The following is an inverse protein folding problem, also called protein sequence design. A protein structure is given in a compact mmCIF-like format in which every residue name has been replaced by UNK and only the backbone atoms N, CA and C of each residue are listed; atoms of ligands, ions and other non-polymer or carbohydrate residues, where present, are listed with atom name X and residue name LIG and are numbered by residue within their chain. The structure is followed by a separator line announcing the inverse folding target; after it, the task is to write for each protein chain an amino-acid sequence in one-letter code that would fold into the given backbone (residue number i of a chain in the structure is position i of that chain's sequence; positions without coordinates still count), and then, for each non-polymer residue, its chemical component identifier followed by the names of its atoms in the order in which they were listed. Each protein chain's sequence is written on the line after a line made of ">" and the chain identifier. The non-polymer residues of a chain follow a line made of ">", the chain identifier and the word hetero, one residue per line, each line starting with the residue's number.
data_IF_453151057183
#
_entry.id   IF_453151057183
#
_cell.length_a   1.000
_cell.length_b   1.000
_cell.length_c   1.000
_cell.angle_alpha   90.00
_cell.angle_beta   90.00
_cell.angle_gamma   90.00
#
_symmetry.space_group_name_H-M   'P 1'
#
loop_
_entity.id
_entity.type
_entity.pdbx_description
1 polymer ?
#
# COMPACT_ATOMS: atom_id res chain seq x y z
N UNK A 1 -45.26 -19.53 54.67
CA UNK A 1 -45.23 -19.92 53.63
C UNK A 1 -46.01 -18.79 52.53
N UNK A 2 -44.69 -18.56 51.48
CA UNK A 2 -45.21 -17.22 50.80
C UNK A 2 -43.90 -16.80 50.23
N UNK A 3 -43.63 -17.02 49.53
CA UNK A 3 -42.78 -16.59 47.79
C UNK A 3 -41.62 -15.77 48.20
N UNK A 4 -40.73 -16.42 48.19
CA UNK A 4 -39.05 -16.05 47.72
C UNK A 4 -38.91 -16.81 46.51
N UNK A 5 -39.10 -16.20 45.50
CA UNK A 5 -38.91 -17.22 44.18
C UNK A 5 -38.91 -16.25 42.89
N UNK A 6 -38.65 -15.36 42.82
CA UNK A 6 -38.58 -14.19 41.57
C UNK A 6 -37.31 -13.46 41.35
N UNK A 7 -35.87 -13.96 41.70
CA UNK A 7 -34.52 -13.18 41.69
C UNK A 7 -33.81 -14.01 41.13
N UNK A 8 -33.89 -14.44 40.21
CA UNK A 8 -32.85 -14.93 39.14
C UNK A 8 -32.95 -15.78 37.71
N UNK A 9 -33.21 -14.79 37.05
CA UNK A 9 -33.63 -14.84 35.99
C UNK A 9 -33.51 -13.86 34.75
N UNK A 10 -32.97 -12.90 34.87
CA UNK A 10 -32.45 -11.68 33.97
C UNK A 10 -31.24 -11.29 33.77
N UNK A 11 -30.06 -12.13 34.43
CA UNK A 11 -28.25 -11.89 34.26
C UNK A 11 -27.38 -13.14 33.66
N UNK A 12 -27.97 -13.28 32.20
CA UNK A 12 -27.17 -14.17 31.96
C UNK A 12 -27.03 -14.11 30.30
N UNK A 13 -27.33 -13.25 29.54
CA UNK A 13 -27.29 -12.72 28.02
C UNK A 13 -26.34 -11.85 27.33
N UNK A 14 -25.93 -11.05 28.27
CA UNK A 14 -24.68 -9.58 28.13
C UNK A 14 -23.23 -9.94 28.12
N UNK A 15 -23.15 -11.07 27.83
CA UNK A 15 -21.60 -11.62 28.40
C UNK A 15 -20.87 -12.53 27.05
N UNK A 16 -21.72 -12.11 25.71
CA UNK A 16 -21.34 -13.05 24.17
C UNK A 16 -20.96 -12.09 23.41
N UNK A 17 -20.51 -10.93 23.63
CA UNK A 17 -20.67 -9.90 22.24
C UNK A 17 -18.94 -9.20 21.74
N UNK A 18 -17.94 -9.77 22.96
CA UNK A 18 -16.89 -9.53 22.89
C UNK A 18 -15.86 -10.46 21.91
N UNK A 19 -15.64 -10.61 20.64
CA UNK A 19 -14.74 -11.41 19.81
C UNK A 19 -15.25 -12.15 18.16
N UNK A 20 -15.39 -11.35 17.24
CA UNK A 20 -15.87 -11.41 16.31
C UNK A 20 -16.23 -10.31 15.23
N UNK A 21 -15.04 -9.60 14.32
CA UNK A 21 -13.79 -10.27 13.72
C UNK A 21 -12.71 -9.27 13.42
N UNK A 22 -11.93 -8.77 13.71
CA UNK A 22 -10.60 -8.68 12.94
C UNK A 22 -10.08 -9.55 12.57
N UNK A 23 -10.56 -10.68 11.15
CA UNK A 23 -9.47 -11.80 10.42
C UNK A 23 -9.83 -11.29 9.29
N UNK A 24 -9.60 -9.94 9.15
CA UNK A 24 -8.58 -9.88 7.65
C UNK A 24 -7.15 -10.62 7.52
N UNK A 25 -7.18 -11.77 6.71
CA UNK A 25 -6.43 -11.82 5.53
C UNK A 25 -5.10 -12.63 6.83
N UNK A 26 -5.39 -14.03 6.89
CA UNK A 26 -4.22 -14.70 6.58
C UNK A 26 -4.67 -16.10 5.95
N UNK A 27 -4.85 -15.87 4.67
CA UNK A 27 -4.42 -16.97 3.41
C UNK A 27 -3.32 -17.81 3.70
N UNK A 28 -3.13 -19.07 4.25
CA UNK A 28 -1.93 -19.87 4.43
C UNK A 28 -2.42 -21.00 3.27
N UNK A 29 -0.87 -20.27 2.25
CA UNK A 29 -1.21 -21.71 1.32
C UNK A 29 -0.41 -21.12 0.00
N UNK A 30 0.99 -20.89 -0.09
CA UNK A 30 1.89 -20.52 -0.99
C UNK A 30 2.97 -20.73 -0.23
N UNK A 31 3.94 -21.62 -1.35
CA UNK A 31 5.44 -22.55 -0.82
C UNK A 31 6.18 -21.24 -0.77
N UNK A 32 7.50 -21.19 -0.57
CA UNK A 32 8.50 -20.38 -0.37
C UNK A 32 8.33 -19.01 -1.36
N UNK A 33 7.79 -18.09 -0.69
CA UNK A 33 7.90 -17.10 -1.94
C UNK A 33 9.28 -16.41 -2.33
N UNK A 34 9.49 -17.36 -3.48
CA UNK A 34 11.23 -17.30 -4.26
C UNK A 34 10.78 -15.75 -5.30
N UNK A 35 9.95 -14.79 -5.05
CA UNK A 35 9.17 -13.95 -5.75
C UNK A 35 9.13 -12.70 -4.88
N UNK A 36 9.75 -11.82 -5.31
CA UNK A 36 9.41 -10.38 -5.23
C UNK A 36 8.31 -10.09 -5.14
N UNK A 37 7.93 -9.32 -3.35
CA UNK A 37 6.11 -9.28 -3.56
C UNK A 37 6.15 -8.01 -2.46
N UNK A 38 5.11 -6.86 -2.74
CA UNK A 38 5.36 -5.70 -2.10
C UNK A 38 3.73 -5.50 -1.54
N UNK A 39 3.47 -5.75 -0.44
CA UNK A 39 2.34 -5.68 -0.02
C UNK A 39 2.42 -4.40 1.41
N UNK A 40 0.90 -4.07 1.26
CA UNK A 40 0.51 -2.93 2.84
C UNK A 40 0.29 -1.82 2.51
N UNK A 41 -0.44 -0.91 3.07
CA UNK A 41 -0.64 -0.09 2.72
C UNK A 41 -0.90 1.04 4.46
N UNK A 42 -1.08 2.39 3.75
CA UNK A 42 -0.98 3.23 4.81
C UNK A 42 -1.35 4.62 4.49
N UNK A 43 -1.28 5.12 5.64
CA UNK A 43 -1.35 6.89 5.46
C UNK A 43 -0.75 8.01 6.45
N UNK A 44 -0.50 9.05 5.16
CA UNK A 44 -0.16 10.36 5.52
C UNK A 44 -0.75 11.39 5.65
N UNK A 45 -0.35 12.15 6.75
CA UNK A 45 -1.48 13.43 7.28
C UNK A 45 -0.73 14.60 6.06
N UNK A 46 -1.80 15.42 6.81
CA UNK A 46 -1.45 16.87 5.99
C UNK A 46 0.24 17.19 6.26
N UNK A 47 0.93 17.34 5.35
CA UNK A 47 2.13 17.40 5.38
C UNK A 47 3.29 17.66 4.50
N UNK A 48 4.14 17.86 4.19
CA UNK A 48 5.00 18.13 3.35
C UNK A 48 6.01 16.99 3.23
N UNK A 49 6.28 16.53 1.91
CA UNK A 49 7.31 15.69 1.47
C UNK A 49 8.85 16.28 1.56
N UNK A 50 9.93 15.33 1.50
CA UNK A 50 10.80 15.65 2.07
C UNK A 50 11.52 17.18 0.85
N UNK A 51 11.00 16.47 -0.51
CA UNK A 51 11.52 17.36 -1.45
C UNK A 51 10.44 18.47 -1.61
N UNK A 52 9.56 18.90 -0.66
CA UNK A 52 8.45 20.14 -0.87
C UNK A 52 7.10 20.02 -0.96
N UNK A 53 6.92 18.87 -1.50
CA UNK A 53 5.79 18.56 -2.27
C UNK A 53 4.75 18.62 -1.10
N UNK A 54 4.01 19.68 -0.60
CA UNK A 54 3.14 19.70 0.01
C UNK A 54 1.14 18.90 -0.60
N UNK A 55 0.66 18.20 0.59
CA UNK A 55 -0.83 18.14 0.75
C UNK A 55 -1.19 18.73 1.59
N UNK A 56 -2.84 19.37 1.58
CA UNK A 56 -3.63 20.09 2.11
C UNK A 56 -4.51 18.74 3.41
N UNK A 57 -4.63 17.71 3.10
CA UNK A 57 -5.44 16.46 3.15
C UNK A 57 -4.77 14.81 2.98
N UNK A 58 -4.95 14.44 3.95
CA UNK A 58 -4.22 12.97 4.11
C UNK A 58 -4.70 12.51 3.08
N UNK A 59 -3.56 11.53 2.96
CA UNK A 59 -3.62 10.36 1.72
C UNK A 59 -3.17 9.42 2.49
N UNK A 60 -4.05 8.34 1.94
CA UNK A 60 -4.02 6.69 1.94
C UNK A 60 -3.77 5.97 0.82
N UNK A 61 -3.09 5.00 1.08
CA UNK A 61 -2.58 3.67 -0.02
C UNK A 61 -2.89 2.31 0.36
N UNK A 62 -3.61 1.94 -0.52
CA UNK A 62 -3.01 0.07 -0.60
C UNK A 62 -2.42 -0.10 -1.86
N UNK A 63 -0.94 -0.98 -1.74
CA UNK A 63 -0.68 -1.56 -2.25
C UNK A 63 -0.20 -3.55 -1.85
N UNK A 64 -0.78 -4.14 -3.67
CA UNK A 64 -0.97 -5.70 -3.21
C UNK A 64 0.11 -5.90 -4.80
N UNK A 65 1.36 -6.42 -4.38
CA UNK A 65 1.92 -6.21 -5.82
C UNK A 65 2.83 -7.94 -5.64
N UNK A 66 2.59 -8.37 -6.52
CA UNK A 66 3.57 -9.75 -7.04
C UNK A 66 4.47 -9.66 -7.93
N UNK A 67 5.09 -10.65 -7.94
CA UNK A 67 6.39 -11.05 -8.89
C UNK A 67 5.90 -12.50 -9.73
N UNK A 68 5.53 -12.82 -10.84
CA UNK A 68 5.32 -14.31 -11.27
C UNK A 68 6.75 -14.91 -11.33
N UNK A 69 6.75 -16.44 -11.39
CA UNK A 69 8.26 -17.12 -11.79
C UNK A 69 8.44 -16.67 -13.46
N UNK A 70 7.45 -16.15 -14.03
CA UNK A 70 8.11 -15.71 -15.80
C UNK A 70 8.53 -14.49 -15.53
N UNK A 71 8.77 -13.93 -13.98
CA UNK A 71 8.88 -12.48 -13.97
C UNK A 71 7.70 -11.68 -14.97
N UNK A 72 6.39 -11.62 -14.53
CA UNK A 72 5.68 -11.17 -14.79
C UNK A 72 5.02 -10.26 -13.70
N UNK A 73 5.13 -9.20 -13.60
CA UNK A 73 4.50 -8.28 -12.46
C UNK A 73 2.80 -7.93 -12.52
N UNK A 74 2.62 -8.40 -11.13
CA UNK A 74 0.82 -7.90 -11.42
C UNK A 74 0.05 -7.35 -9.96
N UNK A 75 -0.53 -7.02 -10.30
CA UNK A 75 -1.42 -6.40 -8.83
C UNK A 75 -2.11 -5.45 -8.82
N UNK A 76 -2.26 -4.55 -7.87
CA UNK A 76 -3.23 -3.15 -7.83
C UNK A 76 -2.50 -1.97 -6.44
N UNK A 77 -2.36 -0.94 -6.84
CA UNK A 77 -2.42 -0.07 -6.49
C UNK A 77 -3.12 0.96 -5.90
N UNK A 78 -3.74 1.32 -5.00
CA UNK A 78 -4.95 2.07 -4.53
C UNK A 78 -4.14 3.62 -3.54
N UNK A 79 -4.62 4.53 -4.41
CA UNK A 79 -4.12 5.83 -4.06
C UNK A 79 -5.43 7.05 -3.47
N UNK A 80 -5.25 7.47 -2.77
CA UNK A 80 -6.92 8.35 -2.34
C UNK A 80 -6.73 9.03 -1.39
N UNK A 81 -8.01 9.82 -0.92
CA UNK A 81 -8.08 10.16 0.61
C UNK A 81 -9.48 10.05 0.94
N UNK A 82 -9.27 8.74 1.80
CA UNK A 82 -10.29 7.99 2.45
C UNK A 82 -11.46 8.90 3.00
N UNK A 83 -10.88 10.08 3.92
CA UNK A 83 -11.99 10.82 4.58
C UNK A 83 -12.95 11.60 3.61
N UNK A 84 -13.07 12.19 2.08
CA UNK A 84 -13.08 12.28 1.45
C UNK A 84 -14.22 10.70 0.81
N UNK A 85 -13.80 9.75 0.90
CA UNK A 85 -14.44 8.45 0.21
C UNK A 85 -14.03 8.22 -0.58
N UNK A 86 -13.00 8.83 -1.32
CA UNK A 86 -12.92 9.00 -2.92
C UNK A 86 -11.44 8.11 -3.26
N UNK A 87 -11.04 7.02 -3.50
CA UNK A 87 -9.85 7.26 -4.34
C UNK A 87 -9.45 7.75 -5.68
N UNK A 88 -8.25 8.48 -5.66
CA UNK A 88 -8.18 9.57 -6.59
C UNK A 88 -7.79 8.64 -7.82
N UNK A 89 -6.86 8.05 -7.52
CA UNK A 89 -6.17 6.85 -8.55
C UNK A 89 -6.20 5.36 -8.14
N UNK A 90 -6.43 4.37 -9.33
CA UNK A 90 -6.63 3.07 -9.09
C UNK A 90 -5.33 2.76 -10.50
N UNK A 91 -4.37 1.46 -10.26
CA UNK A 91 -3.30 1.36 -10.80
C UNK A 91 -3.42 0.12 -11.11
N UNK A 92 -3.15 -0.54 -11.73
CA UNK A 92 -3.19 -2.10 -12.45
C UNK A 92 -1.49 -1.84 -12.61
N UNK A 93 -1.09 -2.93 -11.42
CA UNK A 93 0.64 -2.81 -11.39
C UNK A 93 1.21 -3.59 -12.19
N UNK A 94 2.11 -3.15 -12.92
CA UNK A 94 2.83 -4.02 -14.32
C UNK A 94 4.53 -3.66 -13.84
N UNK A 95 5.37 -3.22 -12.84
CA UNK A 95 6.24 -3.96 -12.32
C UNK A 95 6.19 -3.16 -11.05
N UNK A 96 7.54 -3.72 -10.42
CA UNK A 96 8.11 -4.04 -9.29
C UNK A 96 9.25 -4.27 -9.43
N UNK A 97 10.47 -3.11 -8.44
CA UNK A 97 11.53 -3.48 -7.94
C UNK A 97 11.41 -3.33 -6.33
N UNK A 98 12.21 -3.50 -5.97
CA UNK A 98 12.71 -3.81 -4.44
C UNK A 98 14.26 -4.06 -4.39
N UNK A 99 15.10 -3.09 -3.29
CA UNK A 99 16.26 -3.38 -3.27
C UNK A 99 16.50 -3.13 -1.55
N UNK A 100 16.63 -4.19 -0.83
CA UNK A 100 16.87 -3.69 0.75
C UNK A 100 15.69 -3.45 1.00
N UNK A 101 15.42 -2.58 2.01
CA UNK A 101 13.81 -1.75 2.30
C UNK A 101 13.51 -0.52 1.69
N UNK A 102 13.67 -0.96 0.52
CA UNK A 102 12.91 0.10 -0.49
C UNK A 102 12.27 -0.56 -1.87
N UNK A 103 11.12 -0.01 -1.99
CA UNK A 103 10.63 -0.31 -3.23
C UNK A 103 9.75 0.42 -4.47
N UNK A 104 10.07 0.27 -5.37
CA UNK A 104 9.13 0.92 -6.13
C UNK A 104 7.89 0.16 -6.61
N UNK A 105 6.87 1.00 -6.94
CA UNK A 105 5.56 0.04 -7.65
C UNK A 105 5.25 0.61 -8.46
N UNK A 106 4.93 0.61 -9.88
CA UNK A 106 4.72 1.46 -11.19
C UNK A 106 3.59 0.35 -11.80
N UNK A 107 2.57 0.96 -12.70
CA UNK A 107 2.02 0.36 -13.53
C UNK A 107 0.74 1.44 -14.18
N UNK A 108 0.01 0.94 -14.75
CA UNK A 108 -1.25 1.96 -15.74
C UNK A 108 -2.04 2.41 -14.87
N UNK A 109 -2.75 3.65 -15.52
CA UNK A 109 -3.77 4.14 -14.44
C UNK A 109 -4.81 3.42 -15.14
N UNK A 110 -5.76 2.62 -14.27
CA UNK A 110 -7.14 1.89 -14.35
C UNK A 110 -8.20 3.14 -14.54
N UNK A 111 -8.33 3.65 -13.21
CA UNK A 111 -9.25 4.82 -13.04
C UNK A 111 -8.64 5.58 -12.08
N UNK A 112 -9.28 6.96 -12.42
CA UNK A 112 -8.67 8.53 -11.89
C UNK A 112 -9.71 9.06 -11.33
N UNK A 113 -9.71 9.84 -11.00
CA UNK A 113 -11.04 10.95 -10.05
C UNK A 113 -10.94 11.92 -11.95
N UNK A 114 -9.82 12.57 -12.16
CA UNK A 114 -9.91 12.91 -13.27
C UNK A 114 -9.61 12.08 -14.43
N UNK A 115 -10.53 12.16 -15.16
CA UNK A 115 -10.51 11.05 -15.88
C UNK A 115 -9.50 10.97 -17.69
N UNK A 116 -9.10 12.32 -17.26
CA UNK A 116 -7.94 12.28 -18.59
C UNK A 116 -6.94 11.54 -18.26
N UNK A 117 -6.32 10.95 -17.42
CA UNK A 117 -5.54 10.29 -17.06
C UNK A 117 -5.75 8.84 -16.79
N UNK A 118 -7.18 8.47 -17.53
CA UNK A 118 -8.01 7.40 -17.32
C UNK A 118 -7.69 6.20 -18.83
N UNK A 119 -6.85 7.05 -19.68
CA UNK A 119 -7.03 5.95 -21.19
C UNK A 119 -6.16 5.17 -21.53
N UNK A 120 -5.09 4.48 -20.52
CA UNK A 120 -4.26 3.71 -20.61
C UNK A 120 -3.08 4.41 -21.06
N UNK A 121 -2.78 5.46 -21.46
CA UNK A 121 -1.48 6.11 -21.82
C UNK A 121 -0.57 6.92 -20.84
N UNK A 122 -1.34 6.57 -19.70
CA UNK A 122 -0.89 7.22 -18.25
C UNK A 122 -0.27 6.00 -17.41
N UNK A 123 0.81 6.70 -17.03
CA UNK A 123 1.18 5.39 -15.86
C UNK A 123 1.21 6.27 -14.56
N UNK A 124 1.84 5.41 -13.24
CA UNK A 124 1.97 6.03 -12.09
C UNK A 124 3.12 4.95 -11.52
N UNK A 125 4.08 5.93 -10.64
CA UNK A 125 4.89 5.32 -9.62
C UNK A 125 4.79 5.86 -8.20
N UNK A 126 5.10 5.28 -7.34
CA UNK A 126 4.88 5.12 -5.79
C UNK A 126 6.32 4.22 -5.63
N UNK A 127 6.82 5.07 -4.71
CA UNK A 127 7.90 4.53 -3.88
C UNK A 127 7.67 4.64 -2.34
N UNK A 128 7.98 2.85 -1.96
CA UNK A 128 8.42 3.11 -0.53
C UNK A 128 9.55 2.82 0.47
N UNK A 129 9.49 3.10 1.81
CA UNK A 129 10.90 2.34 2.39
C UNK A 129 9.78 1.73 3.50
N UNK A 130 10.39 0.33 3.68
CA UNK A 130 9.93 -0.19 5.00
C UNK A 130 10.96 0.09 5.79
N UNK A 131 10.54 0.46 7.38
CA UNK A 131 11.89 1.42 8.32
C UNK A 131 12.01 0.29 9.56
N UNK A 132 10.85 -0.85 9.65
CA UNK A 132 11.48 -2.17 10.17
C UNK A 132 9.60 -2.66 10.73
N UNK A 133 9.96 -3.51 11.61
CA UNK A 133 8.58 -4.39 11.87
C UNK A 133 7.51 -3.36 11.93
N UNK A 134 6.10 -3.85 12.07
CA UNK A 134 5.02 -3.35 12.39
C UNK A 134 4.81 -2.92 13.56
N UNK A 135 4.57 -1.37 14.46
CA UNK A 135 4.94 -1.23 15.48
C UNK A 135 6.27 -1.11 16.18
N UNK A 136 7.10 -0.75 15.48
CA UNK A 136 8.27 -0.38 15.75
C UNK A 136 8.40 1.23 15.83
N UNK A 137 9.75 1.29 16.06
CA UNK A 137 10.15 3.01 16.79
C UNK A 137 10.02 4.05 15.28
N UNK A 138 10.60 3.64 14.30
CA UNK A 138 10.88 4.08 12.97
C UNK A 138 9.52 3.85 12.08
N UNK A 139 9.18 5.04 11.36
CA UNK A 139 7.66 5.01 10.98
C UNK A 139 8.26 4.28 9.20
N UNK A 140 7.60 3.65 8.82
CA UNK A 140 8.02 3.30 7.46
C UNK A 140 7.54 4.98 6.26
N UNK A 141 7.94 5.08 5.10
CA UNK A 141 7.79 6.38 4.33
C UNK A 141 7.41 5.63 2.95
N UNK A 142 6.44 7.14 2.38
CA UNK A 142 6.14 6.71 1.10
C UNK A 142 6.07 8.28 0.16
N UNK A 143 6.47 7.89 -1.02
CA UNK A 143 6.55 9.09 -2.18
C UNK A 143 4.77 9.68 -1.93
N UNK A 144 4.58 11.01 -2.47
CA UNK A 144 3.74 11.20 -3.49
C UNK A 144 3.48 10.17 -4.94
N UNK A 145 2.22 10.04 -5.46
CA UNK A 145 2.32 9.21 -6.41
C UNK A 145 2.57 10.19 -7.67
N UNK A 146 3.48 9.79 -8.33
CA UNK A 146 4.05 10.13 -9.46
C UNK A 146 2.88 9.67 -10.75
N UNK A 147 2.44 10.76 -11.70
CA UNK A 147 1.48 10.67 -12.70
C UNK A 147 1.63 11.16 -13.65
N UNK A 148 2.44 10.35 -15.11
CA UNK A 148 2.13 10.93 -16.05
C UNK A 148 2.57 10.07 -17.23
N UNK A 149 2.02 10.80 -18.31
CA UNK A 149 2.47 9.82 -19.75
C UNK A 149 3.37 8.82 -19.85
N UNK A 150 3.41 8.18 -20.34
CA UNK A 150 3.66 6.76 -20.07
C UNK A 150 5.33 6.98 -21.66
N UNK A 151 6.20 7.02 -20.98
CA UNK A 151 7.30 7.46 -22.03
C UNK A 151 7.89 8.75 -21.14
N UNK A 152 7.07 9.33 -21.07
CA UNK A 152 7.55 10.67 -19.84
C UNK A 152 9.40 10.63 -18.91
N UNK A 153 9.62 11.28 -18.87
CA UNK A 153 11.13 11.60 -17.89
C UNK A 153 10.53 10.46 -16.15
N UNK A 154 11.37 9.53 -15.80
CA UNK A 154 10.76 9.14 -14.82
C UNK A 154 10.04 7.85 -15.07
N UNK A 155 9.27 7.52 -16.15
CA UNK A 155 8.09 6.54 -16.59
C UNK A 155 9.00 6.14 -18.22
N UNK A 156 9.92 6.31 -18.67
CA UNK A 156 10.64 6.09 -19.70
C UNK A 156 10.34 4.41 -20.38
N UNK A 157 10.71 3.81 -19.16
CA UNK A 157 10.84 2.07 -19.37
C UNK A 157 9.42 1.37 -19.41
N UNK A 158 8.14 2.69 -19.03
CA UNK A 158 7.00 1.98 -18.52
C UNK A 158 6.56 1.59 -20.16
N UNK A 159 5.24 0.09 -20.09
CA UNK A 159 5.27 -0.53 -18.40
C UNK A 159 5.99 -1.72 -18.81
N UNK A 160 6.79 -1.89 -19.25
CA UNK A 160 8.01 -2.93 -19.46
C UNK A 160 8.93 -3.25 -18.24
N UNK A 161 9.12 -2.03 -17.83
CA UNK A 161 10.45 -1.43 -17.16
C UNK A 161 10.14 -0.57 -16.00
N UNK A 162 10.09 -0.67 -14.78
CA UNK A 162 10.27 -0.45 -13.53
C UNK A 162 11.47 1.18 -13.61
N UNK A 163 10.93 2.17 -12.98
CA UNK A 163 11.77 3.21 -12.51
C UNK A 163 12.97 3.04 -12.10
N UNK A 164 13.97 3.38 -12.18
CA UNK A 164 15.35 3.60 -10.91
C UNK A 164 14.63 3.77 -9.60
N UNK A 165 14.97 2.71 -8.62
CA UNK A 165 15.00 3.21 -7.55
C UNK A 165 15.68 4.25 -6.54
N UNK A 166 14.64 5.20 -6.65
CA UNK A 166 15.15 6.98 -6.35
C UNK A 166 15.19 6.97 -5.05
N UNK A 167 16.31 7.49 -4.25
CA UNK A 167 16.65 8.21 -3.64
C UNK A 167 16.08 9.47 -3.09
N UNK A 168 15.32 9.81 -3.82
CA UNK A 168 14.45 11.51 -3.73
C UNK A 168 13.38 11.09 -4.29
N UNK A 169 12.87 10.34 -4.30
CA UNK A 169 11.39 9.35 -5.39
C UNK A 169 11.36 10.81 -6.33
N UNK A 170 11.97 11.27 -7.48
CA UNK A 170 12.10 11.96 -8.92
C UNK A 170 11.80 13.32 -8.38
N UNK A 171 12.81 13.35 -7.30
CA UNK A 171 12.72 14.88 -6.40
C UNK A 171 11.50 15.59 -5.35
N UNK A 172 10.53 14.45 -5.49
CA UNK A 172 9.66 14.77 -4.63
C UNK A 172 9.18 14.61 -3.49
N UNK A 173 10.81 13.53 -3.19
CA UNK A 173 10.90 12.60 -1.65
C UNK A 173 9.92 12.39 -0.80
N UNK A 174 9.91 12.30 0.20
CA UNK A 174 8.77 11.17 1.00
C UNK A 174 8.39 12.14 2.48
N UNK A 175 7.42 11.33 2.73
CA UNK A 175 6.62 11.38 3.89
C UNK A 175 6.15 10.12 4.85
N UNK A 176 6.33 10.50 5.98
CA UNK A 176 6.79 9.44 7.40
C UNK A 176 5.30 9.18 7.20
N UNK A 177 4.88 7.80 7.18
CA UNK A 177 3.44 7.48 7.69
C UNK A 177 2.61 7.51 9.38
N UNK A 178 1.93 7.84 9.29
CA UNK A 178 0.91 8.47 10.14
C UNK A 178 0.28 7.31 10.53
N UNK A 179 0.10 6.42 9.82
CA UNK A 179 -0.75 4.69 10.56
C UNK A 179 -0.32 3.89 8.98
N UNK A 180 -0.42 2.57 9.53
CA UNK A 180 -0.26 1.30 8.52
C UNK A 180 1.33 1.29 8.21
N UNK A 181 1.49 0.26 7.76
CA UNK A 181 2.30 -0.49 7.26
C UNK A 181 2.79 -1.15 5.98
N UNK A 182 4.05 -1.06 5.07
CA UNK A 182 4.15 -1.87 3.99
C UNK A 182 5.64 -2.82 4.35
N UNK A 183 5.38 -3.75 3.97
CA UNK A 183 6.26 -5.02 4.37
C UNK A 183 6.98 -5.00 2.66
N UNK A 184 8.34 -4.61 2.22
CA UNK A 184 8.97 -4.88 1.09
C UNK A 184 9.69 -6.28 1.38
N UNK A 185 9.08 -7.02 0.35
CA UNK A 185 10.54 -8.27 0.24
C UNK A 185 10.94 -8.51 -0.95
N UNK A 186 12.26 -8.10 -1.02
CA UNK A 186 13.32 -8.48 -2.34
C UNK A 186 13.23 -10.06 -2.43
N UNK A 187 13.53 -10.08 -3.97
CA UNK A 187 13.76 -11.94 -4.52
C UNK A 187 15.03 -12.20 -3.60
N UNK A 188 14.59 -13.23 -3.00
CA UNK A 188 15.80 -13.77 -2.17
C UNK A 188 16.92 -14.13 -2.92
N UNK A 189 17.77 -13.70 -1.96
CA UNK A 189 18.99 -13.97 -3.44
C UNK A 189 19.86 -15.27 -2.97
N UNK A 190 19.05 -16.37 -3.69
CA UNK A 190 20.03 -17.71 -3.60
C UNK A 190 21.18 -17.82 -3.78
N UNK A 191 22.12 -17.75 -2.33
CA UNK A 191 23.59 -17.47 -2.72
C UNK A 191 23.82 -19.13 -2.72
N UNK A 192 24.31 -19.24 -3.94
CA UNK A 192 24.87 -20.47 -4.34
C UNK A 192 25.97 -21.25 -3.70
#
# INVERSE_FOLDING_TARGET
>A
MGNFARSALVLAVAAALVGAGAAYSAKPAGGPADHEHGVGGGRFGPACSTGGFCFAAPRDFSVDAHSSKEKEVYGQLLYGDSDAGVAIAQIDVTCMRADGNRAVVAGIIREHRDPTFADGTWGAAFYVVDNGPPGGAARDQASPLLVDRIGAPGLEGMPAECPPLDNDAFGFGFLTLHSGDVVVRPEAVLTG
#
